data_IF_767975079732
#
_entry.id   IF_767975079732
#
_cell.length_a   1.000
_cell.length_b   1.000
_cell.length_c   1.000
_cell.angle_alpha   90.00
_cell.angle_beta   90.00
_cell.angle_gamma   90.00
#
_symmetry.space_group_name_H-M   'P 1'
#
loop_
_entity.id
_entity.type
_entity.pdbx_description
1 polymer ?
#
# COMPACT_ATOMS: atom_id res chain seq x y z
N UNK A 1 29.95 19.59 9.45
CA UNK A 1 29.37 18.26 9.93
C UNK A 1 28.30 17.55 8.79
N UNK A 2 28.55 17.20 7.99
CA UNK A 2 27.75 16.76 6.45
C UNK A 2 26.65 15.75 6.57
N UNK A 3 25.39 16.51 6.64
CA UNK A 3 24.09 14.86 6.50
C UNK A 3 23.72 14.86 5.31
N UNK A 4 24.50 14.34 4.63
CA UNK A 4 24.25 13.53 3.09
C UNK A 4 23.46 11.98 3.40
N UNK A 5 22.35 12.19 3.27
CA UNK A 5 21.51 10.63 3.53
C UNK A 5 20.34 10.71 4.06
N UNK A 6 20.02 12.23 4.62
CA UNK A 6 18.74 11.91 5.77
C UNK A 6 17.25 12.18 4.55
N UNK A 7 16.69 11.69 4.43
CA UNK A 7 15.43 11.20 3.63
C UNK A 7 14.05 12.10 4.85
N UNK A 8 13.77 13.15 4.84
CA UNK A 8 12.50 13.36 5.37
C UNK A 8 11.30 13.09 4.32
N UNK A 9 10.13 12.54 4.75
CA UNK A 9 9.19 12.74 4.32
C UNK A 9 7.76 13.32 5.50
N UNK A 10 6.74 14.47 4.62
CA UNK A 10 5.81 14.49 5.59
C UNK A 10 4.63 13.38 5.77
N UNK A 11 4.63 13.76 6.95
CA UNK A 11 3.14 12.80 7.42
C UNK A 11 2.04 13.48 6.57
N UNK A 12 1.52 12.66 5.61
CA UNK A 12 -0.03 12.78 5.65
C UNK A 12 -0.93 12.17 6.27
N UNK A 13 -1.92 12.88 6.46
CA UNK A 13 -3.25 13.16 7.04
C UNK A 13 -4.41 11.84 6.36
N UNK A 14 -4.52 11.05 6.63
CA UNK A 14 -5.39 10.14 6.35
C UNK A 14 -5.26 8.76 6.98
N UNK A 15 -5.88 7.96 5.81
CA UNK A 15 -6.13 6.05 6.34
C UNK A 15 -5.03 5.39 5.95
N UNK A 16 -4.43 4.63 6.65
CA UNK A 16 -3.71 4.02 6.34
C UNK A 16 -4.03 2.56 5.98
N UNK A 17 -4.05 1.98 4.79
CA UNK A 17 -4.12 0.59 4.33
C UNK A 17 -3.74 0.09 3.74
N UNK A 18 -3.01 -2.13 3.45
CA UNK A 18 -2.47 -2.53 3.02
C UNK A 18 -3.33 -3.25 1.44
N UNK A 19 -2.48 -3.01 0.65
CA UNK A 19 -2.58 -3.64 -0.51
C UNK A 19 -1.87 -4.64 -0.75
N UNK A 20 -2.90 -5.83 -1.12
CA UNK A 20 -2.19 -7.31 -0.99
C UNK A 20 -2.60 -7.53 -2.81
N UNK A 21 -1.19 -7.97 -3.34
CA UNK A 21 -1.12 -8.17 -4.65
C UNK A 21 -0.67 -9.93 -4.57
N UNK A 22 -1.30 -10.72 -5.38
CA UNK A 22 -1.03 -11.58 -5.88
C UNK A 22 -0.73 -12.45 -7.25
N UNK A 23 0.47 -12.39 -7.36
CA UNK A 23 0.93 -12.64 -8.80
C UNK A 23 0.78 -11.23 -10.06
N UNK A 24 0.83 -10.41 -8.78
CA UNK A 24 1.09 -8.74 -9.73
C UNK A 24 -0.59 -8.43 -9.71
N UNK A 25 -1.45 -9.07 -9.79
CA UNK A 25 -3.32 -8.61 -9.46
C UNK A 25 -3.03 -8.43 -7.80
N UNK A 26 -3.85 -7.02 -8.16
CA UNK A 26 -4.40 -6.46 -6.39
C UNK A 26 -5.96 -7.30 -6.65
N UNK A 27 -5.69 -8.46 -5.00
CA UNK A 27 -6.76 -9.16 -4.75
C UNK A 27 -7.52 -8.66 -3.45
N UNK A 28 -6.83 -8.17 -2.58
CA UNK A 28 -7.78 -7.41 -1.26
C UNK A 28 -6.81 -5.81 -0.97
N UNK A 29 -7.29 -5.33 -0.40
CA UNK A 29 -7.02 -3.78 -0.05
C UNK A 29 -8.05 -3.91 1.82
N UNK A 30 -6.98 -3.57 3.06
CA UNK A 30 -7.42 -3.95 3.86
C UNK A 30 -7.11 -2.43 4.90
N UNK A 31 -8.04 -1.97 5.60
CA UNK A 31 -7.27 -1.13 6.36
C UNK A 31 -7.00 -1.38 7.77
N UNK A 32 -6.09 -1.16 8.81
CA UNK A 32 -5.54 -1.40 10.26
C UNK A 32 -6.88 -1.67 10.76
N UNK A 33 -7.77 -0.56 10.84
CA UNK A 33 -8.97 -0.70 12.24
C UNK A 33 -8.13 -0.53 13.60
N UNK A 34 -9.17 -0.77 14.82
CA UNK A 34 -8.53 -1.11 16.07
C UNK A 34 -8.40 -2.30 16.61
N UNK A 35 -8.08 -3.15 15.92
CA UNK A 35 -7.56 -4.39 15.98
C UNK A 35 -8.87 -5.42 16.57
N UNK A 36 -10.13 -4.69 16.03
CA UNK A 36 -11.14 -5.92 16.35
C UNK A 36 -11.86 -6.43 14.58
N UNK A 37 -11.56 -5.79 13.64
CA UNK A 37 -12.20 -5.75 12.39
C UNK A 37 -10.95 -5.50 11.23
N UNK A 38 -10.61 -6.26 10.54
CA UNK A 38 -10.15 -5.59 8.72
C UNK A 38 -11.30 -5.17 8.18
N UNK A 39 -11.30 -3.98 7.95
CA UNK A 39 -12.24 -3.21 6.86
C UNK A 39 -11.89 -3.95 5.74
N UNK A 40 -12.70 -4.00 4.99
CA UNK A 40 -12.45 -4.23 3.26
C UNK A 40 -12.70 -2.81 2.46
N UNK A 41 -11.43 -2.32 2.14
CA UNK A 41 -11.49 -1.37 0.63
C UNK A 41 -11.44 -1.33 0.04
N UNK A 42 -11.75 -2.73 -0.71
CA UNK A 42 -11.54 -2.88 -2.21
C UNK A 42 -12.61 -2.02 -3.41
N UNK A 43 -13.44 -1.72 -2.40
CA UNK A 43 -14.59 -1.27 -3.39
C UNK A 43 -14.26 0.45 -3.79
N UNK A 44 -14.24 1.14 -2.40
CA UNK A 44 -13.20 2.40 -2.83
C UNK A 44 -11.56 2.30 -3.25
N UNK A 45 -10.80 1.66 -2.99
CA UNK A 45 -9.73 1.38 -3.59
C UNK A 45 -9.55 1.26 -5.05
N UNK A 46 -10.55 0.68 -6.19
CA UNK A 46 -10.55 0.39 -7.40
C UNK A 46 -10.99 1.70 -8.11
N UNK A 47 -11.67 2.91 -7.23
CA UNK A 47 -11.95 4.29 -7.61
C UNK A 47 -10.67 4.66 -7.70
N UNK A 48 -9.63 5.00 -6.45
CA UNK A 48 -8.22 5.18 -7.12
C UNK A 48 -7.24 5.32 -7.72
N UNK A 49 -7.10 6.44 -8.94
CA UNK A 49 -6.78 6.06 -10.05
C UNK A 49 -5.48 5.58 -10.14
N UNK A 50 -4.65 6.17 -8.79
CA UNK A 50 -3.05 5.81 -8.27
C UNK A 50 -3.29 4.41 -7.67
N UNK A 51 -3.80 3.90 -7.31
CA UNK A 51 -3.96 2.32 -6.93
C UNK A 51 -3.98 1.21 -8.31
N UNK A 52 -2.55 1.05 -8.53
CA UNK A 52 -2.60 0.01 -10.15
C UNK A 52 -3.59 -1.44 -9.57
N UNK A 53 -4.19 -2.50 -10.28
CA UNK A 53 -5.09 -3.46 -10.52
C UNK A 53 -3.99 -4.02 -10.31
N UNK A 54 -3.01 -3.75 -11.03
CA UNK A 54 -1.98 -4.91 -11.57
C UNK A 54 -0.04 -4.19 -11.68
N UNK A 55 0.52 -4.46 -11.22
CA UNK A 55 2.07 -4.71 -11.00
C UNK A 55 2.48 -5.31 -11.92
N UNK A 56 3.64 -4.97 -12.56
CA UNK A 56 4.82 -6.19 -13.19
C UNK A 56 5.55 -6.90 -12.03
N UNK A 57 5.07 -8.19 -12.36
CA UNK A 57 6.08 -9.03 -12.03
C UNK A 57 7.74 -9.19 -11.84
N UNK A 58 8.68 -8.32 -11.26
CA UNK A 58 9.67 -8.14 -11.50
C UNK A 58 10.23 -9.32 -10.66
N UNK A 59 11.09 -10.50 -11.41
CA UNK A 59 11.47 -11.69 -11.15
C UNK A 59 12.41 -11.74 -9.69
N UNK A 60 12.18 -10.54 -8.86
CA UNK A 60 13.30 -10.64 -7.89
C UNK A 60 12.54 -10.00 -6.83
N UNK A 61 11.33 -9.47 -6.36
CA UNK A 61 11.39 -8.76 -5.24
C UNK A 61 10.16 -9.33 -4.35
N UNK A 62 10.85 -10.51 -3.63
CA UNK A 62 9.74 -10.68 -2.24
C UNK A 62 10.10 -9.33 -1.14
N UNK A 63 9.27 -8.54 -1.23
CA UNK A 63 9.70 -7.49 -0.10
C UNK A 63 8.67 -8.19 1.18
N UNK A 64 9.33 -8.69 2.46
CA UNK A 64 8.69 -8.48 3.52
C UNK A 64 8.12 -7.61 4.03
#
# INVERSE_FOLDING_TARGET
MNRHGLWVQPKVDGVAVTLIYRQGKLTWVVSRSNGMQREDWMAEARLIPAIPQSIALNAGQQVF
#
